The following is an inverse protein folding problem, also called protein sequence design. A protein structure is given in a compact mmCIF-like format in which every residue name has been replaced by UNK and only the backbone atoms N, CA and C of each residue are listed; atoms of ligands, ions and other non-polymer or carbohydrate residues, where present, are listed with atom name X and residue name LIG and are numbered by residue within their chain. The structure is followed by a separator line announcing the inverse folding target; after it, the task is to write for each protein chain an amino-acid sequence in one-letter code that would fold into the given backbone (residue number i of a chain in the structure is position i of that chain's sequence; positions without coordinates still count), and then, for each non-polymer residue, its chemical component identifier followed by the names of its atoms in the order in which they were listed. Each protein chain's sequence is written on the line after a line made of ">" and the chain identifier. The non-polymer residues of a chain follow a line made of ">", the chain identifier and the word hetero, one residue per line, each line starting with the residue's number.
data_IF_097946289337
#
_entry.id   IF_097946289337
#
_cell.length_a   1.000
_cell.length_b   1.000
_cell.length_c   1.000
_cell.angle_alpha   90.00
_cell.angle_beta   90.00
_cell.angle_gamma   90.00
#
_symmetry.space_group_name_H-M   'P 1'
#
loop_
_entity.id
_entity.type
_entity.pdbx_description
1 polymer ?
#
# COMPACT_ATOMS: atom_id res chain seq x y z
N UNK A 1 -5.57 -6.99 27.95
CA UNK A 1 -3.92 -8.07 27.69
C UNK A 1 -2.80 -7.31 27.18
N UNK A 2 -1.87 -7.80 27.89
CA UNK A 2 -0.23 -7.20 26.98
C UNK A 2 -0.17 -8.21 25.67
N UNK A 3 0.65 -7.08 24.80
CA UNK A 3 1.40 -8.15 23.72
C UNK A 3 1.46 -9.15 23.99
N UNK A 4 2.10 -9.46 25.06
CA UNK A 4 2.72 -10.91 25.53
C UNK A 4 1.84 -12.26 25.76
N UNK A 5 0.53 -11.45 25.96
CA UNK A 5 -0.52 -12.63 26.18
C UNK A 5 -1.20 -12.69 24.74
N UNK A 6 -1.72 -12.13 24.75
CA UNK A 6 -1.66 -12.45 22.66
C UNK A 6 -1.17 -12.68 22.18
N UNK A 7 0.56 -13.09 22.08
CA UNK A 7 0.97 -13.84 21.19
C UNK A 7 1.13 -15.30 21.73
N UNK A 8 0.96 -15.13 23.03
CA UNK A 8 0.49 -17.07 23.96
C UNK A 8 -0.85 -17.72 23.34
N UNK A 9 -1.88 -16.59 23.27
CA UNK A 9 -2.96 -17.01 22.85
C UNK A 9 -2.81 -17.89 21.22
N UNK A 10 -1.75 -16.90 20.55
CA UNK A 10 -2.07 -16.79 19.02
C UNK A 10 -1.34 -18.45 18.73
N UNK A 11 -0.28 -18.60 19.31
CA UNK A 11 0.74 -19.95 19.76
C UNK A 11 0.13 -21.22 20.03
N UNK A 12 -0.76 -21.15 21.63
CA UNK A 12 -1.59 -21.99 21.96
C UNK A 12 -2.83 -22.79 20.93
N UNK A 13 -3.65 -21.17 20.30
CA UNK A 13 -4.29 -21.95 19.47
C UNK A 13 -3.84 -22.35 17.78
N UNK A 14 -3.23 -22.12 17.36
CA UNK A 14 -2.23 -22.29 15.76
C UNK A 14 -1.86 -23.91 16.22
N UNK A 15 -1.12 -24.13 17.39
CA UNK A 15 -0.48 -25.28 17.82
C UNK A 15 -1.62 -26.06 18.30
N UNK A 16 -3.34 -26.11 18.31
CA UNK A 16 -4.10 -27.01 18.32
C UNK A 16 -4.61 -27.38 17.37
N UNK A 17 -4.52 -26.27 16.04
CA UNK A 17 -5.02 -27.10 14.74
C UNK A 17 -3.85 -27.96 14.29
N UNK A 18 -5.25 -29.31 13.66
CA UNK A 18 -3.76 -30.52 13.05
C UNK A 18 -5.01 -30.04 11.61
N UNK A 19 -5.31 -29.46 11.20
CA UNK A 19 -5.76 -28.82 9.55
C UNK A 19 -4.87 -28.16 8.84
N UNK A 20 -3.86 -28.81 7.77
CA UNK A 20 -2.89 -28.42 6.67
C UNK A 20 -3.75 -26.60 6.52
N UNK A 21 -4.73 -26.74 5.93
CA UNK A 21 -5.05 -26.02 5.19
C UNK A 21 -5.24 -24.61 5.87
N UNK A 22 -5.93 -24.77 7.16
CA UNK A 22 -6.37 -23.75 7.89
C UNK A 22 -4.55 -22.95 8.40
N UNK A 23 -3.55 -23.66 8.79
CA UNK A 23 -2.41 -23.40 8.94
C UNK A 23 -1.81 -22.48 7.44
N UNK A 24 -2.00 -22.91 6.77
CA UNK A 24 -1.74 -22.39 5.26
C UNK A 24 -2.33 -20.73 5.22
N UNK A 25 -3.59 -21.04 5.24
CA UNK A 25 -4.42 -19.53 5.56
C UNK A 25 -4.11 -18.83 6.02
N UNK A 26 -3.49 -19.12 7.66
CA UNK A 26 -3.41 -18.72 8.67
C UNK A 26 -1.65 -17.58 8.12
N UNK A 27 -0.66 -18.59 7.88
CA UNK A 27 0.44 -17.83 6.94
C UNK A 27 0.21 -17.04 6.26
N UNK A 28 -0.79 -17.20 4.84
CA UNK A 28 -0.78 -16.25 3.92
C UNK A 28 -1.24 -14.87 4.57
N UNK A 29 -2.47 -15.18 5.39
CA UNK A 29 -2.73 -13.68 6.25
C UNK A 29 -1.84 -12.68 7.06
N UNK A 30 -0.80 -13.63 7.54
CA UNK A 30 0.40 -12.71 8.22
C UNK A 30 1.01 -12.31 7.50
N UNK A 31 1.55 -12.80 6.15
CA UNK A 31 2.75 -12.60 5.36
C UNK A 31 1.92 -11.46 4.58
N UNK A 32 0.66 -11.46 3.83
CA UNK A 32 0.02 -10.36 3.75
C UNK A 32 0.00 -8.53 4.78
N UNK A 33 -0.57 -9.24 5.87
CA UNK A 33 -0.28 -8.16 6.88
C UNK A 33 1.18 -7.42 6.63
N UNK A 34 2.25 -8.21 6.28
CA UNK A 34 3.57 -7.94 5.99
C UNK A 34 3.94 -6.64 4.49
N UNK A 35 3.03 -7.41 3.62
CA UNK A 35 3.04 -6.62 2.72
C UNK A 35 2.09 -5.36 2.54
N UNK A 36 0.38 -5.33 3.11
CA UNK A 36 -0.02 -4.60 3.69
C UNK A 36 0.36 -3.04 4.54
N UNK A 37 1.37 -3.43 5.19
CA UNK A 37 2.20 -2.82 6.46
C UNK A 37 2.61 -1.98 5.56
N UNK A 38 3.32 -2.00 4.28
CA UNK A 38 4.00 -1.63 3.42
C UNK A 38 3.34 -0.58 2.64
N UNK A 39 2.25 0.02 2.68
CA UNK A 39 1.59 1.17 2.56
C UNK A 39 2.29 2.65 2.03
N UNK A 40 3.31 2.85 1.31
CA UNK A 40 4.00 4.00 1.00
C UNK A 40 2.70 4.99 1.64
N UNK A 41 3.64 5.67 2.40
CA UNK A 41 3.00 6.93 2.77
C UNK A 41 3.91 8.10 2.44
N UNK A 42 2.92 9.07 1.70
CA UNK A 42 3.62 10.03 1.01
C UNK A 42 3.68 10.95 1.41
N UNK A 43 5.04 11.43 1.32
CA UNK A 43 5.99 12.93 2.29
C UNK A 43 4.86 13.96 1.78
N UNK A 44 5.28 15.29 2.47
CA UNK A 44 3.96 16.22 2.65
C UNK A 44 4.28 16.98 0.84
N UNK A 45 5.50 17.14 0.54
CA UNK A 45 5.85 17.09 -0.82
C UNK A 45 4.44 16.49 -1.96
N UNK A 46 4.55 15.29 -2.08
CA UNK A 46 3.83 14.00 -2.45
C UNK A 46 2.30 14.41 -2.47
N UNK A 47 2.02 14.94 -0.95
CA UNK A 47 0.68 14.96 -1.10
C UNK A 47 0.38 16.10 -1.55
N UNK A 48 0.69 17.20 -1.57
CA UNK A 48 0.69 18.67 -2.30
C UNK A 48 0.93 18.49 -3.67
N UNK A 49 1.36 17.62 -4.35
CA UNK A 49 1.50 17.23 -5.95
C UNK A 49 0.19 16.67 -5.93
N UNK A 50 0.03 15.69 -5.22
CA UNK A 50 -1.32 14.91 -5.91
C UNK A 50 -2.68 16.11 -5.85
N UNK A 51 -2.70 16.86 -4.19
CA UNK A 51 -3.25 17.59 -4.65
C UNK A 51 -3.51 18.92 -5.33
N UNK A 52 -2.23 19.09 -6.14
CA UNK A 52 -2.82 19.99 -7.30
C UNK A 52 -3.19 19.51 -8.39
N UNK A 53 -2.86 18.01 -8.49
CA UNK A 53 -3.48 17.04 -9.94
C UNK A 53 -4.67 17.14 -9.57
N UNK A 54 -5.45 16.66 -8.26
CA UNK A 54 -6.80 16.74 -8.73
C UNK A 54 -7.29 18.27 -8.59
N UNK A 55 -6.84 19.30 -8.07
CA UNK A 55 -7.52 20.84 -8.41
C UNK A 55 -6.98 21.05 -10.13
N UNK A 56 -6.32 20.92 -10.74
CA UNK A 56 -6.16 20.83 -12.27
C UNK A 56 -7.25 20.48 -12.93
N UNK A 57 -7.60 19.29 -12.50
CA UNK A 57 -8.85 18.28 -12.87
C UNK A 57 -10.24 18.96 -12.74
N UNK A 58 -10.60 19.38 -11.53
CA UNK A 58 -11.63 20.66 -10.79
C UNK A 58 -11.33 21.47 -12.01
N UNK A 59 -10.18 22.07 -12.23
CA UNK A 59 -10.26 23.68 -13.03
C UNK A 59 -10.00 23.42 -14.07
N UNK A 60 -10.27 22.39 -15.04
CA UNK A 60 -10.09 21.82 -16.59
C UNK A 60 -8.78 22.08 -17.08
N UNK A 61 -7.24 22.25 -16.04
CA UNK A 61 -6.10 21.91 -16.83
C UNK A 61 -5.43 20.99 -17.05
N UNK A 62 -6.31 19.99 -17.74
CA UNK A 62 -6.04 18.98 -18.42
C UNK A 62 -5.38 19.00 -19.67
N UNK A 63 -4.68 17.72 -19.99
CA UNK A 63 -3.41 17.77 -21.07
C UNK A 63 -3.82 16.40 -21.86
N UNK A 64 -3.79 16.89 -23.26
CA UNK A 64 -4.09 15.94 -23.97
C UNK A 64 -3.37 14.47 -23.73
N UNK A 65 -3.49 13.60 -24.28
CA UNK A 65 -2.62 12.43 -24.17
C UNK A 65 -1.39 12.50 -24.72
N UNK A 66 -1.22 13.10 -26.17
CA UNK A 66 -0.20 13.38 -26.81
C UNK A 66 1.12 14.79 -25.94
N UNK A 67 0.02 15.82 -25.83
CA UNK A 67 0.71 17.10 -24.99
C UNK A 67 1.47 16.11 -23.67
N UNK A 68 0.76 15.25 -22.81
CA UNK A 68 1.68 14.98 -22.05
C UNK A 68 2.81 14.26 -21.97
N UNK A 69 2.84 13.19 -23.42
CA UNK A 69 4.40 12.94 -23.97
C UNK A 69 5.12 13.40 -23.93
N UNK A 70 4.81 14.59 -24.71
CA UNK A 70 5.67 15.28 -25.17
C UNK A 70 6.45 15.71 -23.52
N UNK A 71 5.90 16.39 -23.15
CA UNK A 71 6.52 16.67 -21.79
C UNK A 71 7.49 15.87 -21.47
N UNK A 72 6.80 15.02 -20.84
CA UNK A 72 7.86 13.25 -20.31
C UNK A 72 9.09 13.35 -21.23
N UNK A 73 9.28 13.30 -22.85
CA UNK A 73 9.66 13.70 -23.52
C UNK A 73 11.17 14.14 -22.97
N UNK A 74 10.72 15.46 -22.93
CA UNK A 74 11.71 16.54 -22.59
C UNK A 74 12.21 16.69 -21.11
N UNK A 75 11.27 16.02 -19.99
CA UNK A 75 11.77 15.80 -19.34
C UNK A 75 12.67 14.37 -18.30
N UNK A 76 12.60 13.58 -19.70
CA UNK A 76 13.55 12.49 -19.63
C UNK A 76 15.05 12.72 -20.07
N UNK A 77 15.23 14.33 -21.03
CA UNK A 77 16.58 14.34 -21.44
C UNK A 77 17.50 15.29 -20.77
N UNK A 78 16.54 15.53 -19.22
CA UNK A 78 17.40 15.87 -18.34
C UNK A 78 18.29 15.13 -17.50
#
# INVERSE_FOLDING_TARGET
>A
MSVSELKLEIINKVTSISDEQILEDIIRLINQESILAQTYKLTQEERNAVQKGLQDVADGNLHSSESAKNMLKEWLKK
#
